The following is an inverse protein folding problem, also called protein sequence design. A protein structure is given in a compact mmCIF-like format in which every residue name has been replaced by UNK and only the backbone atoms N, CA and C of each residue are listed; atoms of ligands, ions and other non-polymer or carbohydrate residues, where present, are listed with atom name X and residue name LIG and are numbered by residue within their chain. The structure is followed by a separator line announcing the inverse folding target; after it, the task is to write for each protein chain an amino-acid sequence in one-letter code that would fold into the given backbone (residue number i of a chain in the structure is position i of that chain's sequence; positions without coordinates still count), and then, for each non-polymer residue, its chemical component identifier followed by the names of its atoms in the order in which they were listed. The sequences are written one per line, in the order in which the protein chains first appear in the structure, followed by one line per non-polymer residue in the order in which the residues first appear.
data_IF_681800503861
#
_entry.id   IF_681800503861
#
_cell.length_a   1.000
_cell.length_b   1.000
_cell.length_c   1.000
_cell.angle_alpha   90.00
_cell.angle_beta   90.00
_cell.angle_gamma   90.00
#
_symmetry.space_group_name_H-M   'P 1'
#
loop_
_entity.id
_entity.type
_entity.pdbx_description
1 polymer ?
#
# COMPACT_ATOMS: atom_id res chain seq x y z
N UNK A 1 22.50 -4.06 22.53
CA UNK A 1 22.92 -3.37 21.30
C UNK A 1 24.62 -3.07 21.22
N UNK A 2 25.48 -3.73 20.49
CA UNK A 2 26.96 -3.71 20.02
C UNK A 2 27.39 -2.14 19.43
N UNK A 3 28.07 -1.34 19.50
CA UNK A 3 28.53 -0.12 19.11
C UNK A 3 28.74 -0.41 17.40
N UNK A 4 29.20 -1.38 17.00
CA UNK A 4 29.00 -1.84 15.19
C UNK A 4 27.27 -1.68 14.76
N UNK A 5 26.77 -2.07 15.84
CA UNK A 5 25.61 -2.34 15.29
C UNK A 5 24.87 -0.97 15.46
N UNK A 6 24.94 0.14 16.30
CA UNK A 6 24.89 1.36 16.69
C UNK A 6 25.58 2.08 15.01
N UNK A 7 26.83 2.02 14.92
CA UNK A 7 27.14 2.43 12.95
C UNK A 7 26.83 1.70 12.02
N UNK A 8 26.40 1.00 12.31
CA UNK A 8 25.73 -0.13 10.85
C UNK A 8 24.65 0.70 10.67
N UNK A 9 23.33 0.68 11.83
CA UNK A 9 22.27 1.27 12.21
C UNK A 9 22.37 2.67 11.57
N UNK A 10 22.79 4.00 11.50
CA UNK A 10 22.90 4.96 11.16
C UNK A 10 23.60 5.45 10.03
N UNK A 11 24.18 4.38 9.45
CA UNK A 11 24.65 4.08 7.58
C UNK A 11 23.36 3.67 6.95
N UNK A 12 22.92 2.91 7.44
CA UNK A 12 21.43 2.34 7.16
C UNK A 12 20.38 3.79 6.73
N UNK A 13 20.19 4.00 8.12
CA UNK A 13 19.72 5.43 8.19
C UNK A 13 19.58 6.22 7.20
N UNK A 14 21.25 6.77 7.35
CA UNK A 14 21.43 8.24 6.75
C UNK A 14 21.13 7.33 4.74
N UNK A 15 21.33 6.24 4.58
CA UNK A 15 21.36 5.54 2.98
C UNK A 15 19.42 5.56 2.95
N UNK A 16 19.01 4.83 3.44
CA UNK A 16 17.23 5.06 3.22
C UNK A 16 16.68 6.64 3.19
N UNK A 17 17.08 7.34 4.08
CA UNK A 17 16.91 9.06 4.04
C UNK A 17 17.04 9.49 2.60
N UNK A 18 18.53 9.29 2.22
CA UNK A 18 19.28 10.40 1.30
C UNK A 18 18.45 9.59 0.11
N UNK A 19 18.20 8.32 -0.36
CA UNK A 19 17.56 7.51 -1.45
C UNK A 19 16.10 7.57 -1.32
N UNK A 20 15.39 8.00 -0.71
CA UNK A 20 13.89 8.72 0.12
C UNK A 20 13.41 9.85 -0.47
N UNK A 21 14.65 10.73 -0.34
CA UNK A 21 14.84 11.90 -0.68
C UNK A 21 14.81 12.33 -1.80
N UNK A 22 15.97 11.56 -2.60
CA UNK A 22 15.75 11.33 -4.19
C UNK A 22 15.19 11.06 -5.01
N UNK A 23 14.24 10.21 -4.82
CA UNK A 23 12.98 9.28 -5.28
C UNK A 23 13.86 7.79 -5.94
N UNK A 24 14.41 7.40 -5.28
CA UNK A 24 15.42 6.80 -5.85
C UNK A 24 15.23 4.99 -4.65
N UNK A 25 14.66 5.46 -3.83
CA UNK A 25 14.81 3.96 -2.94
C UNK A 25 14.06 2.54 -3.40
N UNK A 26 14.73 2.02 -3.92
CA UNK A 26 14.16 0.38 -3.96
C UNK A 26 13.90 -0.40 -2.77
N UNK A 27 12.51 -0.40 -2.43
CA UNK A 27 12.03 -0.96 -1.06
C UNK A 27 12.38 -2.25 -0.96
N UNK A 28 12.42 -3.08 -2.32
CA UNK A 28 13.14 -4.73 -2.43
C UNK A 28 14.68 -5.14 -1.88
N UNK A 29 15.12 -4.09 -2.68
CA UNK A 29 16.22 -4.05 -2.43
C UNK A 29 16.73 -4.00 -0.91
N UNK A 30 16.45 -2.88 -0.49
CA UNK A 30 16.67 -2.19 1.15
C UNK A 30 15.76 -3.29 1.83
N UNK A 31 14.95 -3.97 1.57
CA UNK A 31 14.23 -4.96 2.85
C UNK A 31 15.17 -6.08 2.66
N UNK A 32 15.64 -6.84 0.97
CA UNK A 32 16.61 -8.05 1.40
C UNK A 32 17.77 -7.66 2.20
N UNK A 33 18.74 -6.45 1.91
CA UNK A 33 19.62 -6.00 2.98
C UNK A 33 19.56 -6.22 4.38
N UNK A 34 18.17 -5.54 4.67
CA UNK A 34 17.70 -5.54 6.28
C UNK A 34 17.42 -7.09 6.77
N UNK A 35 16.96 -7.82 5.60
CA UNK A 35 17.21 -9.09 6.00
C UNK A 35 18.33 -9.87 6.30
N UNK A 36 18.71 -9.60 5.65
CA UNK A 36 20.27 -9.95 5.69
C UNK A 36 21.43 -9.67 6.96
N UNK A 37 20.75 -8.72 7.37
CA UNK A 37 21.86 -7.89 8.39
C UNK A 37 21.00 -8.27 9.74
N UNK A 38 19.39 -8.77 9.57
CA UNK A 38 18.69 -8.83 10.82
C UNK A 38 19.48 -10.63 11.19
N UNK A 39 19.20 -11.09 9.90
CA UNK A 39 19.85 -13.07 9.90
C UNK A 39 21.72 -12.65 10.84
N UNK A 40 21.98 -12.18 10.01
CA UNK A 40 23.26 -12.08 10.83
C UNK A 40 23.93 -10.80 11.97
N UNK A 41 22.57 -11.09 12.88
CA UNK A 41 22.85 -10.44 13.95
C UNK A 41 23.52 -8.90 13.96
N UNK A 42 23.49 -8.09 12.82
CA UNK A 42 23.97 -7.03 12.77
C UNK A 42 23.64 -5.73 12.68
N UNK A 43 21.91 -5.85 12.74
CA UNK A 43 21.05 -4.49 13.43
C UNK A 43 20.52 -5.73 14.15
N UNK A 44 19.97 -5.07 15.14
CA UNK A 44 18.20 -5.57 16.35
C UNK A 44 16.88 -5.76 15.53
N UNK A 45 16.38 -6.37 16.50
CA UNK A 45 14.87 -6.49 15.84
C UNK A 45 13.97 -5.20 15.85
N UNK A 46 14.44 -4.38 16.89
CA UNK A 46 13.73 -2.95 16.50
C UNK A 46 14.66 -1.90 15.64
N UNK A 47 16.01 -2.23 15.43
CA UNK A 47 16.10 -1.29 14.40
C UNK A 47 15.61 -1.69 13.05
N UNK A 48 15.58 -3.01 12.66
CA UNK A 48 14.65 -3.57 11.56
C UNK A 48 13.79 -3.01 11.65
N UNK A 49 12.69 -3.14 12.33
CA UNK A 49 11.41 -2.26 13.00
C UNK A 49 11.28 -0.87 12.08
N UNK A 50 12.22 -0.23 13.11
CA UNK A 50 12.26 0.84 12.25
C UNK A 50 12.51 1.35 10.99
N UNK A 51 13.72 0.91 10.29
CA UNK A 51 14.03 0.79 9.02
C UNK A 51 12.61 0.55 8.37
N UNK A 52 12.19 -0.59 8.45
CA UNK A 52 10.75 -1.26 7.40
C UNK A 52 9.62 -0.02 7.86
N UNK A 53 9.79 0.86 8.68
CA UNK A 53 8.70 1.97 8.50
C UNK A 53 8.96 3.02 7.67
N UNK A 54 10.82 3.07 8.00
CA UNK A 54 10.78 4.16 6.88
C UNK A 54 10.57 4.15 5.21
N UNK A 55 10.78 2.60 5.02
CA UNK A 55 10.72 2.39 3.92
C UNK A 55 9.18 2.24 2.88
N UNK A 56 8.46 1.99 3.74
CA UNK A 56 7.06 1.76 3.73
C UNK A 56 6.54 3.28 2.51
N UNK A 57 6.48 3.19 1.48
CA UNK A 57 5.72 4.21 0.84
C UNK A 57 4.50 4.68 2.20
N UNK A 58 4.72 6.09 2.14
CA UNK A 58 3.66 6.65 3.29
C UNK A 58 2.67 6.77 1.59
N UNK A 59 1.74 5.88 1.76
CA UNK A 59 0.22 6.03 1.38
C UNK A 59 -0.33 7.40 1.79
N UNK A 60 0.14 8.63 0.53
CA UNK A 60 -0.11 10.19 0.84
C UNK A 60 -2.17 9.32 1.07
N UNK A 61 -2.34 9.77 1.66
CA UNK A 61 -4.31 10.31 1.86
C UNK A 61 -4.65 10.53 0.51
N UNK A 62 -5.09 9.80 -0.05
CA UNK A 62 -6.01 9.90 -1.40
C UNK A 62 -7.27 10.25 -0.57
N UNK A 63 -7.26 11.78 -0.40
CA UNK A 63 -9.00 12.03 0.04
C UNK A 63 -9.96 11.64 -0.50
N UNK A 64 -10.19 10.56 -0.22
CA UNK A 64 -11.62 9.99 -0.72
C UNK A 64 -12.72 10.83 -0.61
N UNK A 65 -12.67 12.25 -0.61
CA UNK A 65 -13.91 12.96 -1.03
C UNK A 65 -14.71 12.20 -2.05
N UNK A 66 -15.48 11.39 -1.65
CA UNK A 66 -16.83 10.91 -2.67
C UNK A 66 -17.80 12.01 -2.32
N UNK A 67 -17.70 12.58 -2.94
CA UNK A 67 -19.29 13.50 -2.84
C UNK A 67 -20.43 12.59 -3.24
N UNK A 68 -21.58 13.06 -2.92
CA UNK A 68 -22.46 12.46 -3.15
C UNK A 68 -22.68 12.17 -4.48
N UNK A 69 -23.27 11.23 -5.29
CA UNK A 69 -24.30 11.53 -6.34
C UNK A 69 -24.92 9.92 -6.04
N UNK A 70 -26.25 10.52 -6.12
CA UNK A 70 -27.27 9.67 -6.10
C UNK A 70 -27.55 8.74 -7.08
N UNK A 71 -28.26 7.19 -6.94
CA UNK A 71 -28.52 6.45 -8.26
C UNK A 71 -30.01 5.95 -7.64
N UNK A 72 -30.81 6.19 -7.70
CA UNK A 72 -32.49 6.09 -7.74
C UNK A 72 -32.05 4.62 -8.31
N UNK A 73 -32.76 3.56 -7.07
CA UNK A 73 -33.03 2.67 -8.16
C UNK A 73 -34.61 1.83 -8.24
N UNK A 74 -34.99 1.98 -9.33
CA UNK A 74 -36.50 1.81 -9.79
C UNK A 74 -36.55 0.88 -10.89
N UNK A 75 -37.40 0.21 -11.02
CA UNK A 75 -37.92 -0.34 -12.30
C UNK A 75 -37.57 -2.01 -12.33
N UNK A 76 -38.23 -2.69 -11.40
CA UNK A 76 -39.20 -3.77 -11.81
C UNK A 76 -39.47 -4.79 -12.75
N UNK A 77 -39.66 -5.78 -11.82
CA UNK A 77 -40.23 -7.08 -12.63
C UNK A 77 -41.43 -7.42 -12.78
N UNK A 78 -41.87 -7.22 -13.94
CA UNK A 78 -43.32 -7.90 -14.32
C UNK A 78 -42.90 -8.96 -15.82
N UNK A 79 -43.13 -10.16 -15.26
CA UNK A 79 -43.18 -11.47 -16.40
C UNK A 79 -44.78 -11.03 -17.06
N UNK A 80 -44.87 -10.86 -17.91
CA UNK A 80 -46.23 -10.70 -18.92
C UNK A 80 -46.10 -12.20 -19.39
N UNK A 81 -47.04 -12.64 -19.20
CA UNK A 81 -47.41 -13.87 -19.90
C UNK A 81 -48.77 -13.51 -21.26
N UNK A 82 -48.22 -13.54 -22.19
CA UNK A 82 -49.00 -13.45 -23.89
C UNK A 82 -50.61 -14.58 -23.33
N UNK A 83 -51.50 -14.97 -24.30
CA UNK A 83 -51.66 -14.01 -25.39
C UNK A 83 -53.66 -14.24 -25.63
N UNK A 84 -54.11 -13.01 -26.80
CA UNK A 84 -54.55 -13.74 -27.50
C UNK A 84 -55.31 -12.31 -28.53
N UNK A 85 -55.00 -12.17 -29.79
CA UNK A 85 -55.57 -11.80 -30.95
C UNK A 85 -56.65 -10.28 -30.76
N UNK A 86 -56.73 -9.84 -31.53
CA UNK A 86 -57.24 -9.88 -32.97
C UNK A 86 -57.06 -8.68 -33.67
N UNK A 87 -56.74 -9.19 -35.37
CA UNK A 87 -56.31 -7.25 -36.20
C UNK A 87 -57.67 -7.55 -36.75
N UNK A 88 -57.45 -5.96 -37.20
CA UNK A 88 -58.36 -5.44 -38.81
C UNK A 88 -59.71 -4.75 -38.67
N UNK A 89 -59.13 -3.32 -38.58
CA UNK A 89 -60.38 -2.63 -39.95
C UNK A 89 -61.55 -1.88 -39.61
#
# INVERSE_FOLDING_TARGET
MTKMQEIIGKILKSRITREKANNTLNVEEITNTLNIFLAGETITSEQYAEFREMIIPVETDAHKTKDSTDNNTEVNSQKEANPQQTNVQ
#
